data_IF_538633067354
#
_entry.id   IF_538633067354
#
_cell.length_a   1.000
_cell.length_b   1.000
_cell.length_c   1.000
_cell.angle_alpha   90.00
_cell.angle_beta   90.00
_cell.angle_gamma   90.00
#
_symmetry.space_group_name_H-M   'P 1'
#
loop_
_entity.id
_entity.type
_entity.pdbx_description
1 polymer ?
#
# COMPACT_ATOMS: atom_id res chain seq x y z
N UNK A 1 -2.28 -12.05 2.96
CA UNK A 1 -3.28 -13.29 3.26
C UNK A 1 -2.41 -14.00 4.65
N UNK A 2 -1.55 -14.53 4.69
CA UNK A 2 -1.13 -15.23 5.99
C UNK A 2 -1.35 -15.20 7.18
N UNK A 3 -1.47 -13.89 7.64
CA UNK A 3 -2.09 -13.64 8.96
C UNK A 3 -3.47 -12.49 8.94
N UNK A 4 -4.25 -12.55 7.71
CA UNK A 4 -5.62 -11.78 7.66
C UNK A 4 -6.59 -12.83 7.91
N UNK A 5 -7.67 -12.22 8.26
CA UNK A 5 -9.08 -12.64 8.03
C UNK A 5 -9.77 -12.34 6.54
N UNK A 6 -8.92 -12.16 6.05
CA UNK A 6 -9.17 -11.79 4.54
C UNK A 6 -8.95 -12.36 3.49
N UNK A 7 -9.31 -12.94 2.22
CA UNK A 7 -8.86 -13.44 1.07
C UNK A 7 -9.87 -13.13 0.09
N UNK A 8 -8.80 -13.05 -1.48
CA UNK A 8 -9.58 -12.45 -2.62
C UNK A 8 -9.35 -13.80 -3.32
N UNK A 9 -10.76 -14.57 -3.54
CA UNK A 9 -10.50 -15.60 -4.88
C UNK A 9 -11.46 -14.87 -6.19
N UNK A 10 -10.77 -15.51 -7.18
CA UNK A 10 -10.98 -14.87 -8.34
C UNK A 10 -11.87 -16.04 -9.16
N UNK A 11 -12.90 -15.54 -9.30
CA UNK A 11 -13.88 -16.54 -10.27
C UNK A 11 -13.36 -16.62 -11.92
N UNK A 12 -12.22 -16.90 -12.53
CA UNK A 12 -11.98 -16.84 -13.79
C UNK A 12 -13.19 -17.09 -14.87
N UNK A 13 -14.58 -18.21 -14.69
CA UNK A 13 -15.44 -18.30 -15.40
C UNK A 13 -16.50 -17.16 -15.54
N UNK A 14 -16.34 -16.24 -14.23
CA UNK A 14 -17.09 -15.31 -14.17
C UNK A 14 -16.40 -13.97 -14.83
N UNK A 15 -15.13 -13.96 -14.33
CA UNK A 15 -14.40 -12.78 -14.13
C UNK A 15 -14.68 -12.03 -13.26
N UNK A 16 -14.66 -12.33 -12.17
CA UNK A 16 -15.20 -11.76 -10.47
C UNK A 16 -13.83 -12.11 -10.21
N UNK A 17 -14.14 -11.05 -8.93
CA UNK A 17 -13.30 -11.22 -7.64
C UNK A 17 -13.79 -11.02 -6.49
N UNK A 18 -13.84 -12.02 -5.51
CA UNK A 18 -14.65 -11.87 -4.74
C UNK A 18 -14.34 -12.02 -3.31
N UNK A 19 -13.80 -11.08 -2.49
CA UNK A 19 -13.10 -10.94 -1.38
C UNK A 19 -14.35 -11.20 -0.46
N UNK A 20 -13.40 -12.55 0.49
CA UNK A 20 -13.83 -13.18 1.13
C UNK A 20 -13.57 -12.21 2.91
N UNK A 21 -14.29 -11.82 3.99
CA UNK A 21 -13.57 -11.81 5.16
C UNK A 21 -14.44 -12.48 5.91
N UNK A 22 -13.92 -12.89 6.85
CA UNK A 22 -14.10 -14.16 8.24
C UNK A 22 -13.31 -14.19 9.33
N UNK A 23 -13.57 -14.11 10.50
CA UNK A 23 -12.36 -14.45 11.17
C UNK A 23 -12.05 -15.91 11.31
N UNK A 24 -12.90 -17.11 10.98
CA UNK A 24 -12.79 -18.13 10.85
C UNK A 24 -11.57 -18.66 9.96
N UNK A 25 -11.20 -18.13 8.59
CA UNK A 25 -10.06 -18.42 8.53
C UNK A 25 -8.98 -17.51 8.43
N UNK A 26 -9.07 -16.99 9.25
CA UNK A 26 -7.58 -16.60 9.96
C UNK A 26 -6.67 -17.43 10.20
N UNK A 27 -5.52 -17.90 10.00
CA UNK A 27 -4.73 -19.05 9.73
C UNK A 27 -4.02 -19.29 11.24
N UNK A 28 -4.38 -20.03 12.06
CA UNK A 28 -3.56 -20.80 12.92
C UNK A 28 -2.20 -20.02 12.88
N UNK A 29 -1.34 -20.42 12.22
CA UNK A 29 0.70 -20.54 11.81
C UNK A 29 0.55 -19.87 10.55
N UNK A 30 1.37 -18.55 10.64
CA UNK A 30 2.12 -18.16 9.64
C UNK A 30 3.33 -18.18 9.50
N UNK A 31 4.36 -18.71 8.26
CA UNK A 31 5.38 -19.55 8.14
C UNK A 31 6.13 -18.20 7.15
N UNK A 32 6.78 -17.24 7.45
CA UNK A 32 7.29 -16.12 7.09
C UNK A 32 8.89 -16.82 6.64
N UNK A 33 8.85 -16.87 5.08
CA UNK A 33 10.40 -17.39 4.70
C UNK A 33 10.51 -16.61 3.82
N UNK A 34 11.69 -15.42 3.70
CA UNK A 34 12.29 -14.52 2.67
C UNK A 34 12.87 -15.15 1.38
N UNK A 35 13.17 -16.87 1.96
CA UNK A 35 13.79 -16.89 0.88
C UNK A 35 12.90 -17.57 0.24
N UNK A 36 11.77 -17.42 -0.28
CA UNK A 36 10.67 -17.87 -1.46
C UNK A 36 10.55 -16.23 -1.95
N UNK A 37 10.66 -15.37 -1.83
CA UNK A 37 10.96 -14.17 -2.40
C UNK A 37 12.57 -13.91 -2.62
N UNK A 38 13.11 -14.20 -2.86
CA UNK A 38 14.55 -14.27 -3.26
C UNK A 38 14.84 -13.65 -4.28
N UNK A 39 14.46 -14.39 -5.61
CA UNK A 39 13.65 -14.40 -7.41
C UNK A 39 12.94 -13.54 -7.64
N UNK A 40 11.97 -12.62 -6.97
CA UNK A 40 10.85 -11.56 -7.10
C UNK A 40 11.45 -10.66 -8.42
N UNK A 41 10.71 -10.43 -9.05
CA UNK A 41 11.18 -9.60 -9.92
C UNK A 41 11.72 -7.85 -9.27
N UNK A 42 11.96 -7.36 -9.66
CA UNK A 42 12.40 -5.63 -8.78
C UNK A 42 11.48 -4.75 -8.66
N UNK A 43 10.48 -4.83 -10.31
CA UNK A 43 9.29 -4.32 -10.12
C UNK A 43 8.22 -4.61 -8.93
N UNK A 44 8.13 -5.81 -8.65
CA UNK A 44 6.85 -6.76 -7.77
C UNK A 44 7.68 -6.77 -6.86
N UNK A 45 8.71 -6.18 -6.07
CA UNK A 45 9.31 -6.06 -4.95
C UNK A 45 9.20 -4.71 -4.46
N UNK A 46 8.97 -3.23 -5.62
CA UNK A 46 8.72 -2.28 -5.21
C UNK A 46 7.18 -1.83 -5.35
N UNK A 47 5.94 -2.62 -5.98
CA UNK A 47 4.97 -2.62 -6.14
C UNK A 47 4.09 -2.77 -4.52
N UNK A 48 5.22 -4.23 -4.19
CA UNK A 48 4.19 -4.33 -3.07
C UNK A 48 4.78 -4.28 -1.23
N UNK A 49 5.76 -3.91 -1.46
CA UNK A 49 6.90 -2.94 -0.51
C UNK A 49 5.80 -1.67 -0.43
N UNK A 50 5.35 -0.96 -1.29
CA UNK A 50 4.30 0.31 -1.34
C UNK A 50 3.09 -0.01 -0.86
N UNK A 51 2.65 -1.31 -0.96
CA UNK A 51 1.33 -1.96 -0.55
C UNK A 51 1.43 -2.08 0.83
N UNK A 52 2.46 -2.93 1.25
CA UNK A 52 2.84 -2.78 2.86
C UNK A 52 2.82 -1.63 3.99
N UNK A 53 3.41 -0.49 3.06
CA UNK A 53 3.60 0.86 3.57
C UNK A 53 2.20 1.32 3.86
N UNK A 54 1.60 1.50 2.74
CA UNK A 54 -0.38 1.33 2.79
C UNK A 54 -1.10 1.11 3.57
N UNK A 55 -0.91 -0.56 3.50
CA UNK A 55 -1.37 -1.26 4.55
C UNK A 55 -1.15 -0.69 6.35
N UNK A 56 0.15 -0.49 5.84
CA UNK A 56 0.55 -0.24 7.85
C UNK A 56 -0.36 1.31 7.72
N UNK A 57 0.01 2.32 7.10
CA UNK A 57 -0.57 4.17 7.04
C UNK A 57 -1.99 3.53 7.02
N UNK A 58 -2.86 2.86 6.54
CA UNK A 58 -4.26 2.76 6.61
C UNK A 58 -4.52 2.75 8.03
N UNK A 59 -4.18 1.46 7.94
CA UNK A 59 -4.46 0.68 9.39
C UNK A 59 -4.36 1.13 10.65
N UNK A 60 -3.41 2.04 10.36
CA UNK A 60 -2.58 3.27 11.87
C UNK A 60 -3.75 4.64 11.49
N UNK A 61 -4.41 5.02 10.43
CA UNK A 61 -5.45 5.84 10.21
C UNK A 61 -6.81 5.40 10.46
N UNK A 62 -6.74 4.34 10.68
CA UNK A 62 -8.17 3.95 10.44
C UNK A 62 -9.16 4.73 11.60
N UNK A 63 -10.18 4.41 11.65
CA UNK A 63 -11.27 4.64 12.51
C UNK A 63 -11.41 3.20 13.86
N UNK A 64 -10.72 2.19 13.28
CA UNK A 64 -11.23 0.94 13.91
C UNK A 64 -9.44 0.82 14.63
N UNK A 65 -8.74 1.35 14.42
CA UNK A 65 -7.47 1.46 15.71
C UNK A 65 -8.07 1.38 16.68
N UNK A 66 -6.62 0.68 17.28
CA UNK A 66 -6.60 0.16 18.61
C UNK A 66 -4.95 0.54 19.20
N UNK A 67 -5.28 -0.11 20.68
CA UNK A 67 -3.61 -0.08 21.04
C UNK A 67 -3.27 -1.33 20.67
N UNK A 68 -3.44 -2.14 20.57
CA UNK A 68 -2.56 -3.28 19.74
C UNK A 68 -2.58 -3.08 18.00
N UNK A 69 -3.28 -2.46 17.69
CA UNK A 69 -2.89 -2.80 16.12
C UNK A 69 -1.70 -1.21 15.66
N UNK A 70 -1.61 -0.07 16.24
CA UNK A 70 -1.49 0.92 16.42
C UNK A 70 0.43 0.63 16.31
N UNK A 71 0.95 0.01 17.19
CA UNK A 71 2.27 -0.53 17.57
C UNK A 71 2.79 -1.34 16.31
N UNK A 72 2.20 -1.93 16.18
CA UNK A 72 2.55 -3.14 14.94
C UNK A 72 2.76 -2.30 13.65
N UNK A 73 1.36 -0.93 13.02
CA UNK A 73 1.70 -0.74 12.00
C UNK A 73 2.38 0.75 12.39
N UNK A 74 3.35 1.32 13.51
CA UNK A 74 4.21 2.25 13.25
C UNK A 74 5.26 1.72 13.36
N UNK A 75 5.52 0.43 13.53
CA UNK A 75 6.98 -0.34 13.37
C UNK A 75 7.27 -0.93 11.66
N UNK A 76 5.38 -2.06 11.23
CA UNK A 76 5.65 -1.59 10.36
C UNK A 76 6.46 -0.43 9.06
N UNK A 77 6.31 0.77 9.56
CA UNK A 77 6.07 1.76 8.82
C UNK A 77 7.77 1.85 8.71
N UNK A 78 8.39 1.95 10.16
CA UNK A 78 9.60 2.16 10.40
C UNK A 78 10.61 1.64 9.51
N UNK A 79 10.15 -0.19 9.42
CA UNK A 79 10.83 -1.46 9.24
C UNK A 79 10.86 -0.96 7.36
N UNK A 80 9.89 -0.61 6.72
CA UNK A 80 9.57 -0.25 5.23
C UNK A 80 9.97 1.01 4.88
N UNK A 81 10.42 1.95 5.67
CA UNK A 81 11.33 2.94 5.61
C UNK A 81 12.57 2.84 5.54
N UNK A 82 12.91 1.92 6.56
CA UNK A 82 14.50 1.66 6.54
C UNK A 82 15.19 0.94 5.20
N UNK A 83 13.67 -0.41 4.80
CA UNK A 83 14.86 -1.51 3.78
C UNK A 83 14.17 -1.32 2.62
N UNK A 84 12.63 -0.67 2.33
CA UNK A 84 12.11 -0.82 1.05
C UNK A 84 13.39 -0.97 -0.13
N UNK A 85 14.29 0.55 0.21
CA UNK A 85 14.74 1.01 -1.24
C UNK A 85 15.78 -0.19 -1.37
N UNK A 86 16.42 -0.76 -0.06
CA UNK A 86 17.65 -1.25 -0.24
C UNK A 86 16.91 -2.51 -1.07
N UNK A 87 16.13 -2.72 -0.48
CA UNK A 87 15.19 -4.30 -1.21
C UNK A 87 15.40 -4.52 -2.27
N UNK A 88 14.67 -3.07 -2.55
CA UNK A 88 14.50 -2.81 -4.37
C UNK A 88 15.65 -2.90 -5.19
N UNK A 89 16.87 -2.63 -4.33
CA UNK A 89 18.45 -2.47 -4.94
C UNK A 89 19.04 -3.74 -4.91
N UNK A 90 18.28 -4.58 -4.39
CA UNK A 90 19.14 -6.42 -4.05
C UNK A 90 19.50 -6.83 -2.76
N UNK A 91 19.45 -5.90 -1.58
CA UNK A 91 19.53 -6.14 -0.32
C UNK A 91 18.77 -7.70 0.07
N UNK A 92 19.21 -8.35 0.09
CA UNK A 92 18.68 -9.72 0.37
C UNK A 92 18.31 -9.71 2.25
N UNK A 93 19.02 -9.22 2.92
CA UNK A 93 19.42 -8.95 4.56
C UNK A 93 17.95 -7.66 4.93
N UNK A 94 17.80 -6.55 3.87
CA UNK A 94 16.73 -5.53 3.57
C UNK A 94 15.42 -6.46 3.36
N UNK A 95 15.81 -7.26 2.24
CA UNK A 95 14.85 -8.04 2.03
C UNK A 95 13.80 -8.78 2.98
N UNK A 96 14.47 -9.32 3.81
CA UNK A 96 14.63 -10.37 5.04
C UNK A 96 13.40 -9.52 5.38
N UNK A 97 14.07 -8.38 5.99
CA UNK A 97 13.34 -7.43 7.02
C UNK A 97 12.21 -6.58 6.39
N UNK A 98 11.71 -6.88 5.15
CA UNK A 98 10.91 -6.56 4.77
C UNK A 98 9.51 -7.52 4.72
N UNK A 99 9.81 -9.19 4.64
CA UNK A 99 8.96 -9.78 5.22
C UNK A 99 8.28 -9.80 6.62
N UNK A 100 8.76 -9.51 7.49
CA UNK A 100 8.74 -9.14 8.86
C UNK A 100 7.81 -7.78 8.89
N UNK A 101 8.16 -7.09 7.75
CA UNK A 101 7.28 -5.60 8.03
C UNK A 101 6.31 -5.97 7.69
N UNK A 102 6.07 -6.73 6.00
CA UNK A 102 4.63 -6.51 5.55
C UNK A 102 3.66 -7.57 6.46
N UNK A 103 4.00 -8.75 7.04
CA UNK A 103 3.55 -9.44 8.51
C UNK A 103 3.08 -8.80 9.63
N UNK A 104 3.88 -7.91 9.75
CA UNK A 104 3.47 -6.56 11.00
C UNK A 104 2.38 -5.86 10.31
N UNK A 105 2.65 -5.41 9.23
CA UNK A 105 1.21 -4.44 8.73
C UNK A 105 0.14 -5.22 8.05
N UNK A 106 0.54 -6.45 7.98
CA UNK A 106 -1.03 -7.59 8.25
C UNK A 106 -1.60 -7.83 8.73
N UNK A 107 -1.19 -8.26 10.15
CA UNK A 107 -1.51 -8.13 11.58
C UNK A 107 -2.66 -7.57 11.89
N UNK A 108 -1.92 -6.03 11.97
CA UNK A 108 -2.17 -4.80 12.20
C UNK A 108 -3.50 -4.09 11.40
N UNK A 109 -3.31 -4.45 10.38
CA UNK A 109 -4.75 -4.05 9.16
C UNK A 109 -5.87 -4.92 9.30
N UNK A 110 -5.61 -6.40 9.59
CA UNK A 110 -6.70 -7.34 9.59
C UNK A 110 -7.31 -6.96 10.79
N UNK A 111 -6.97 -6.46 11.54
CA UNK A 111 -7.68 -5.86 12.95
C UNK A 111 -8.54 -4.41 12.82
N UNK A 112 -7.33 -3.37 11.92
CA UNK A 112 -8.25 -2.28 12.00
C UNK A 112 -8.54 -1.73 11.15
N UNK A 113 -8.71 -2.52 10.34
CA UNK A 113 -9.07 -2.46 8.73
C UNK A 113 -8.59 -1.33 8.10
N UNK A 114 -8.84 -1.11 6.48
CA UNK A 114 -7.99 -0.45 5.52
C UNK A 114 -9.20 0.74 5.18
N UNK A 115 -8.69 1.20 4.13
CA UNK A 115 -9.31 2.50 4.07
C UNK A 115 -9.60 2.89 2.33
N UNK A 116 -9.71 4.27 2.10
CA UNK A 116 -10.09 4.91 0.69
C UNK A 116 -8.95 4.19 -0.28
N UNK A 117 -7.99 4.02 -0.39
CA UNK A 117 -6.64 3.69 -0.89
C UNK A 117 -7.19 2.55 -1.51
N UNK A 118 -7.15 1.06 -0.70
CA UNK A 118 -7.36 0.08 -1.36
C UNK A 118 -8.96 -0.42 -2.00
N UNK A 119 -9.95 0.86 -1.58
CA UNK A 119 -10.83 0.71 -1.96
C UNK A 119 -10.95 1.23 -3.25
N UNK A 120 -10.30 2.09 -3.59
CA UNK A 120 -10.30 1.89 -4.79
C UNK A 120 -8.92 1.59 -5.95
N UNK A 121 -8.14 1.13 -5.28
CA UNK A 121 -7.10 0.33 -5.81
C UNK A 121 -7.61 -1.52 -6.31
N UNK A 122 -8.55 -1.67 -5.43
CA UNK A 122 -9.41 -2.83 -6.10
C UNK A 122 -10.64 -2.29 -7.11
N UNK A 123 -10.92 -1.33 -6.93
CA UNK A 123 -12.55 -0.98 -8.72
C UNK A 123 -11.26 -0.86 -9.19
N UNK A 124 -10.15 0.17 -9.26
CA UNK A 124 -8.80 0.05 -10.65
C UNK A 124 -8.85 -0.79 -10.93
N UNK A 125 -8.21 -1.67 -10.28
CA UNK A 125 -7.46 -3.35 -11.08
C UNK A 125 -8.61 -4.39 -11.52
N UNK A 126 -9.48 -3.82 -11.01
CA UNK A 126 -10.80 -4.79 -11.81
C UNK A 126 -11.76 -4.07 -13.09
N UNK A 127 -11.95 -2.47 -12.57
CA UNK A 127 -12.96 -1.53 -13.82
C UNK A 127 -12.12 -1.58 -15.26
N UNK A 128 -10.90 -1.77 -15.31
CA UNK A 128 -10.24 -1.32 -16.40
C UNK A 128 -9.53 -2.24 -17.33
N UNK A 129 -9.70 -3.83 -17.41
CA UNK A 129 -8.97 -5.23 -17.21
C UNK A 129 -9.45 -5.23 -18.66
N UNK A 130 -10.56 -4.74 -19.12
CA UNK A 130 -11.05 -5.21 -20.63
C UNK A 130 -10.58 -3.68 -21.82
N UNK A 131 -10.21 -2.69 -21.07
CA UNK A 131 -9.59 -1.58 -21.88
C UNK A 131 -7.86 -1.84 -22.27
N UNK A 132 -7.36 -3.30 -21.34
CA UNK A 132 -5.89 -2.96 -21.38
C UNK A 132 -5.16 -2.50 -19.84
N UNK A 133 -6.11 -2.11 -19.39
CA UNK A 133 -5.58 -0.99 -18.10
C UNK A 133 -4.90 -2.70 -16.84
N UNK A 134 -4.22 -3.19 -16.69
CA UNK A 134 -3.79 -4.53 -16.26
C UNK A 134 -2.81 -3.36 -15.22
N UNK A 135 -3.81 -2.58 -13.95
CA UNK A 135 -2.81 -1.84 -13.09
C UNK A 135 -2.59 -3.12 -11.82
N UNK A 136 -1.79 -2.95 -11.72
CA UNK A 136 -0.90 -3.94 -10.60
C UNK A 136 -1.76 -3.30 -9.16
N UNK A 137 -2.45 -4.13 -7.94
CA UNK A 137 -2.49 -3.60 -7.01
C UNK A 137 -1.60 -2.83 -6.45
N UNK A 138 -0.60 -3.11 -5.71
CA UNK A 138 0.13 -2.27 -5.42
C UNK A 138 0.66 -1.33 -5.93
N UNK A 139 0.74 -1.02 -7.23
CA UNK A 139 1.24 -0.08 -7.97
C UNK A 139 -0.08 1.22 -7.70
N UNK A 140 -0.91 0.65 -8.07
CA UNK A 140 -2.62 1.52 -7.57
C UNK A 140 -2.39 2.22 -5.99
N UNK A 141 -2.47 1.68 -5.20
CA UNK A 141 -2.45 1.93 -4.14
C UNK A 141 -0.89 2.63 -3.76
N UNK A 142 0.12 2.86 -4.39
CA UNK A 142 1.07 3.59 -4.06
C UNK A 142 0.97 4.89 -4.82
N UNK A 143 0.17 4.74 -5.88
CA UNK A 143 -0.49 6.22 -6.45
C UNK A 143 -1.07 6.91 -5.74
N UNK A 144 -2.36 6.23 -5.21
CA UNK A 144 -3.18 6.41 -5.24
C UNK A 144 -2.89 7.37 -3.15
N UNK A 145 -1.69 6.67 -2.57
CA UNK A 145 -1.70 6.68 -1.07
C UNK A 145 -1.67 8.16 -0.47
N UNK A 146 -0.70 9.18 -1.60
CA UNK A 146 -0.54 10.78 -1.52
C UNK A 146 -1.81 11.81 -1.59
N UNK A 147 -2.27 10.82 -2.70
CA UNK A 147 -4.01 12.01 -2.98
C UNK A 147 -4.81 11.86 -1.42
N UNK A 148 -4.91 10.30 -1.32
CA UNK A 148 -6.10 10.05 0.26
C UNK A 148 -5.54 10.31 1.01
N UNK A 149 -3.82 10.90 1.59
CA UNK A 149 -3.78 11.50 3.03
C UNK A 149 -4.26 12.99 2.75
N UNK A 150 -4.04 13.65 1.46
CA UNK A 150 -3.91 15.27 1.42
C UNK A 150 -6.03 15.03 1.76
N UNK A 151 -6.23 14.17 1.09
CA UNK A 151 -7.99 14.36 1.00
C UNK A 151 -8.08 13.71 2.91
N UNK A 152 -7.81 12.54 3.21
CA UNK A 152 -8.12 12.47 4.77
C UNK A 152 -7.88 13.55 5.53
N UNK A 153 -6.27 13.91 5.74
CA UNK A 153 -6.12 15.14 6.35
C UNK A 153 -7.07 16.54 6.31
N UNK A 154 -8.08 16.68 6.06
CA UNK A 154 -9.19 17.33 6.26
C UNK A 154 -9.93 17.41 7.10
N UNK A 155 -9.97 16.01 7.67
CA UNK A 155 -10.78 15.60 8.93
C UNK A 155 -9.64 16.00 10.52
N UNK A 156 -9.48 16.53 11.25
CA UNK A 156 -8.61 16.90 12.38
C UNK A 156 -7.96 15.96 12.68
N UNK A 157 -8.78 14.52 13.09
CA UNK A 157 -8.36 13.45 13.75
C UNK A 157 -7.12 12.72 12.88
N UNK A 158 -7.50 12.37 11.43
CA UNK A 158 -6.84 12.02 10.73
C UNK A 158 -5.36 12.61 10.24
N UNK A 159 -5.36 14.23 10.29
CA UNK A 159 -4.62 14.98 10.27
C UNK A 159 -3.63 14.64 10.98
N UNK A 160 -3.88 14.47 12.82
CA UNK A 160 -3.45 14.39 13.73
C UNK A 160 -2.23 13.16 13.92
N UNK A 161 -2.87 11.75 13.31
CA UNK A 161 -2.69 10.61 13.16
C UNK A 161 -1.33 10.70 12.02
N UNK A 162 -1.72 11.27 10.95
CA UNK A 162 -0.55 11.46 9.82
C UNK A 162 0.77 12.20 10.18
N UNK A 163 0.38 13.39 11.22
CA UNK A 163 1.41 13.98 12.00
C UNK A 163 1.88 13.38 12.58
N UNK A 164 1.53 12.21 13.64
CA UNK A 164 2.86 11.05 14.56
C UNK A 164 3.52 10.38 13.26
N UNK A 165 2.55 9.82 12.37
CA UNK A 165 3.68 9.27 11.49
C UNK A 165 4.88 9.83 11.18
N UNK A 166 4.70 10.92 10.67
CA UNK A 166 5.79 11.92 10.15
C UNK A 166 6.71 12.08 11.45
N UNK A 167 6.52 12.07 12.58
CA UNK A 167 7.10 12.27 13.49
C UNK A 167 7.98 10.82 13.74
N UNK A 168 7.01 9.76 14.11
CA UNK A 168 8.13 8.29 14.09
C UNK A 168 8.62 8.24 12.54
N UNK A 169 8.35 8.76 11.39
CA UNK A 169 9.40 9.02 10.19
C UNK A 169 10.62 9.76 9.93
N UNK A 170 10.47 10.43 11.61
CA UNK A 170 11.23 11.81 11.33
C UNK A 170 11.55 12.46 10.56
N UNK A 171 10.94 12.96 9.60
CA UNK A 171 10.14 13.94 8.71
C UNK A 171 10.70 15.26 8.84
N UNK A 172 10.13 15.83 10.31
CA UNK A 172 10.31 17.24 10.75
C UNK A 172 9.06 17.90 10.43
N UNK A 173 8.88 18.97 10.35
CA UNK A 173 7.50 20.00 10.33
C UNK A 173 7.23 20.42 11.91
N UNK A 174 6.79 21.59 12.15
CA UNK A 174 6.34 22.49 13.11
C UNK A 174 4.92 22.37 13.89
N UNK A 175 3.94 21.63 12.79
CA UNK A 175 2.65 21.56 13.05
C UNK A 175 2.37 20.22 12.24
N UNK A 176 0.95 20.04 12.51
CA UNK A 176 0.50 18.88 11.56
C UNK A 176 0.34 18.91 10.26
N UNK A 177 0.06 20.25 9.61
CA UNK A 177 0.06 20.63 8.38
C UNK A 177 1.18 20.33 7.92
N UNK A 178 2.54 20.42 8.32
CA UNK A 178 3.54 21.16 7.38
C UNK A 178 4.22 19.41 7.68
N UNK A 179 3.76 18.90 8.97
CA UNK A 179 3.92 17.18 9.51
C UNK A 179 3.57 16.55 7.74
N UNK A 180 2.21 16.83 7.69
CA UNK A 180 1.26 16.01 6.53
C UNK A 180 2.26 16.05 4.78
N UNK A 181 2.30 17.69 4.57
CA UNK A 181 2.68 17.72 3.77
C UNK A 181 4.19 16.86 3.86
N UNK A 182 5.02 17.07 4.30
CA UNK A 182 6.45 16.20 4.44
C UNK A 182 6.31 14.63 3.79
N UNK A 183 5.03 14.25 5.06
CA UNK A 183 4.87 13.09 4.88
C UNK A 183 4.49 12.44 3.10
N UNK A 184 3.53 13.58 2.53
CA UNK A 184 3.31 13.54 1.10
C UNK A 184 4.23 13.24 0.04
N UNK A 185 4.90 14.48 0.75
CA UNK A 185 6.22 14.68 -0.17
C UNK A 185 7.55 13.26 -0.57
N UNK A 186 7.22 12.20 0.73
CA UNK A 186 8.82 11.58 1.17
C UNK A 186 7.69 10.54 0.22
N UNK A 187 6.09 10.11 0.61
CA UNK A 187 5.98 8.96 -0.28
C UNK A 187 5.87 8.98 -1.86
N UNK A 188 6.17 10.72 -1.93
CA UNK A 188 6.07 10.98 -3.43
C UNK A 188 7.56 10.61 -3.63
N UNK A 189 8.89 10.78 -3.04
CA UNK A 189 9.93 10.99 -3.71
C UNK A 189 10.56 9.32 -3.53
N UNK A 190 9.59 8.54 -2.29
CA UNK A 190 9.83 6.91 -2.43
C UNK A 190 9.29 6.59 -3.48
N UNK A 191 8.12 6.66 -4.28
CA UNK A 191 7.60 6.14 -5.34
C UNK A 191 8.48 6.79 -6.70
N UNK A 192 9.30 7.57 -6.76
CA UNK A 192 10.16 8.04 -7.69
C UNK A 192 11.22 6.86 -7.70
N UNK A 193 12.18 6.66 -6.24
CA UNK A 193 13.36 5.89 -6.53
C UNK A 193 13.00 4.35 -6.58
N UNK A 194 11.41 3.92 -6.47
CA UNK A 194 11.08 2.55 -6.87
C UNK A 194 10.57 2.68 -8.40
N UNK A 195 10.48 3.79 -9.42
CA UNK A 195 10.19 3.48 -10.63
C UNK A 195 8.48 3.80 -10.43
N UNK A 196 7.99 3.91 -9.51
CA UNK A 196 6.15 4.08 -9.75
C UNK A 196 5.85 5.37 -10.04
N UNK A 197 4.88 5.09 -11.20
CA UNK A 197 4.43 6.34 -11.82
C UNK A 197 3.48 7.07 -10.94
N UNK A 198 2.83 8.66 -10.55
CA UNK A 198 2.02 9.04 -10.06
C UNK A 198 0.80 9.22 -10.62
N UNK A 199 0.56 8.55 -11.32
CA UNK A 199 -1.27 8.24 -12.14
C UNK A 199 -1.00 7.38 -12.84
N UNK A 200 -2.62 6.88 -13.28
CA UNK A 200 -2.76 5.66 -13.87
C UNK A 200 -2.43 6.29 -15.03
N UNK A 201 -2.28 7.71 -15.49
CA UNK A 201 -2.21 8.20 -17.07
C UNK A 201 -0.90 8.10 -17.21
N UNK A 202 0.27 7.73 -16.32
CA UNK A 202 1.72 7.85 -16.50
C UNK A 202 1.94 6.19 -16.36
N UNK A 203 0.98 5.23 -16.21
CA UNK A 203 1.43 4.02 -15.69
C UNK A 203 1.12 2.97 -17.10
N UNK A 204 2.21 2.65 -17.91
CA UNK A 204 2.47 1.57 -19.10
C UNK A 204 1.93 0.34 -18.89
N UNK A 205 1.92 -0.34 -19.83
CA UNK A 205 1.70 -2.06 -19.89
C UNK A 205 2.87 -2.65 -19.51
N UNK A 206 3.61 -2.22 -19.14
CA UNK A 206 4.73 -3.11 -18.46
C UNK A 206 4.76 -2.20 -16.59
N UNK A 207 3.99 -1.92 -16.38
CA UNK A 207 3.38 -0.94 -15.42
C UNK A 207 4.70 -0.42 -14.44
N UNK A 208 5.52 0.23 -15.78
CA UNK A 208 6.68 1.23 -15.43
C UNK A 208 6.32 2.72 -15.86
N UNK A 209 6.84 4.20 -15.39
CA UNK A 209 6.10 5.06 -15.65
C UNK A 209 6.35 5.36 -17.25
N UNK A 210 5.49 5.92 -18.25
CA UNK A 210 5.46 6.44 -19.23
C UNK A 210 5.36 7.70 -19.77
N UNK A 211 5.44 8.04 -20.85
CA UNK A 211 5.20 9.15 -21.51
C UNK A 211 3.57 9.64 -21.58
N UNK A 212 3.08 8.48 -22.05
CA UNK A 212 1.25 8.20 -22.23
C UNK A 212 1.61 7.10 -21.39
N UNK A 213 0.57 6.49 -20.44
CA UNK A 213 -0.19 5.23 -19.62
C UNK A 213 -1.26 4.99 -19.82
N UNK A 214 -2.38 4.59 -19.31
CA UNK A 214 -3.37 3.84 -19.56
C UNK A 214 -4.45 5.26 -19.23
N UNK A 215 -4.76 5.22 -20.30
CA UNK A 215 -6.30 6.57 -20.29
C UNK A 215 -7.93 5.59 -20.16
N UNK A 216 -8.63 5.99 -19.08
CA UNK A 216 -9.69 5.19 -19.35
C UNK A 216 -10.80 5.86 -20.64
N UNK A 217 -11.34 5.11 -21.29
CA UNK A 217 -12.44 5.66 -21.96
C UNK A 217 -13.34 6.61 -21.36
N UNK A 218 -14.10 7.53 -21.76
CA UNK A 218 -15.13 9.07 -21.47
C UNK A 218 -16.01 8.33 -20.66
N UNK A 219 -16.86 7.29 -21.21
CA UNK A 219 -18.18 6.56 -20.72
C UNK A 219 -17.79 6.10 -18.87
N UNK A 220 -16.79 5.61 -19.04
CA UNK A 220 -16.48 5.12 -17.48
C UNK A 220 -15.83 6.52 -16.64
N UNK A 221 -15.70 7.52 -16.79
CA UNK A 221 -15.11 8.49 -16.05
C UNK A 221 -16.10 9.26 -15.52
N UNK A 222 -17.79 8.25 -15.35
CA UNK A 222 -18.64 9.20 -14.97
C UNK A 222 -19.43 8.84 -13.81
N UNK A 223 -18.90 7.30 -13.99
CA UNK A 223 -19.26 6.70 -12.40
C UNK A 223 -18.49 6.76 -11.00
#
# INVERSE_FOLDING_TARGET
TEVTAFSIITDYNKGIKYPIADFEITPDVAIVDPDLAETMPVKLVAHTGMDAMTHAIEAYVSTANCNYTDPLAIHAIELIQANLVKSYNGDMAARDTMHDAQCLAGQSFSNALLGIVHSMAHKTGAAFVDQGGNIIHGAANAMYLPKVIAFNAKDPTAKKRYGVIADYMHLGGANDDEKVALLIKYLRGMNDELNIPHGINKYGADGMPAETGFVPEDEQRRD
#
